data_IF_158948034142
#
_entry.id   IF_158948034142
#
_cell.length_a   1.000
_cell.length_b   1.000
_cell.length_c   1.000
_cell.angle_alpha   90.00
_cell.angle_beta   90.00
_cell.angle_gamma   90.00
#
_symmetry.space_group_name_H-M   'P 1'
#
loop_
_entity.id
_entity.type
_entity.pdbx_description
1 polymer ?
#
# COMPACT_ATOMS: atom_id res chain seq x y z
N UNK A 1 31.55 17.78 32.76
CA UNK A 1 32.15 16.26 31.93
C UNK A 1 30.40 15.76 32.15
N UNK A 2 29.55 16.08 32.85
CA UNK A 2 28.27 15.72 32.34
C UNK A 2 27.22 16.03 31.30
N UNK A 3 27.40 17.41 30.85
CA UNK A 3 27.05 17.99 29.32
C UNK A 3 27.79 17.68 28.53
N UNK A 4 28.80 17.02 28.59
CA UNK A 4 29.48 15.90 27.19
C UNK A 4 28.62 14.77 27.32
N UNK A 5 28.27 14.10 28.17
CA UNK A 5 27.57 13.06 28.16
C UNK A 5 26.10 13.03 27.98
N UNK A 6 25.60 14.14 28.16
CA UNK A 6 24.32 14.33 27.62
C UNK A 6 24.29 15.21 26.29
N UNK A 7 25.36 15.47 25.82
CA UNK A 7 25.52 16.03 24.47
C UNK A 7 25.80 14.36 23.60
N UNK A 8 26.29 13.65 23.65
CA UNK A 8 26.61 12.15 23.71
C UNK A 8 25.22 11.25 23.34
N UNK A 9 24.65 11.33 24.73
CA UNK A 9 23.49 10.32 24.30
C UNK A 9 22.32 11.30 23.51
N UNK A 10 21.64 12.55 23.50
CA UNK A 10 21.06 13.31 22.60
C UNK A 10 21.57 13.01 20.91
N UNK A 11 23.08 12.78 21.14
CA UNK A 11 23.75 12.72 19.75
C UNK A 11 23.08 11.34 19.06
N UNK A 12 23.18 10.20 20.02
CA UNK A 12 23.02 9.30 19.32
C UNK A 12 21.46 8.21 19.10
N UNK A 13 20.71 9.29 20.38
CA UNK A 13 19.14 9.45 20.08
C UNK A 13 18.85 10.05 18.59
N UNK A 14 19.14 10.97 18.23
CA UNK A 14 19.33 11.30 16.54
C UNK A 14 19.32 10.63 15.85
N UNK A 15 20.86 10.22 15.66
CA UNK A 15 21.62 8.69 14.84
C UNK A 15 20.37 7.61 14.65
N UNK A 16 20.02 7.20 15.70
CA UNK A 16 18.91 6.19 15.28
C UNK A 16 17.72 6.54 15.03
N UNK A 17 17.11 7.64 15.44
CA UNK A 17 15.75 8.33 14.67
C UNK A 17 16.10 8.37 13.50
N UNK A 18 17.05 8.58 13.05
CA UNK A 18 17.66 8.97 11.39
C UNK A 18 17.90 7.96 10.45
N UNK A 19 17.89 6.27 11.13
CA UNK A 19 18.47 4.90 11.26
C UNK A 19 17.19 4.50 10.30
N UNK A 20 16.06 5.05 11.77
CA UNK A 20 14.62 4.45 11.34
C UNK A 20 13.76 5.26 10.17
N UNK A 21 14.18 6.51 10.38
CA UNK A 21 13.57 7.30 8.91
C UNK A 21 14.08 6.88 7.69
N UNK A 22 15.39 6.40 7.47
CA UNK A 22 15.72 6.08 6.46
C UNK A 22 15.14 5.00 5.95
N UNK A 23 14.95 4.02 6.63
CA UNK A 23 14.50 2.52 6.53
C UNK A 23 12.93 2.65 6.37
N UNK A 24 12.10 3.47 6.84
CA UNK A 24 10.81 4.25 6.73
C UNK A 24 10.72 4.55 5.18
N UNK A 25 11.46 5.52 4.49
CA UNK A 25 11.69 5.84 3.45
C UNK A 25 11.79 4.99 2.49
N UNK A 26 12.88 3.69 2.82
CA UNK A 26 12.69 2.92 1.81
C UNK A 26 11.86 1.48 1.47
N UNK A 27 10.63 1.34 2.93
CA UNK A 27 9.91 0.71 2.95
C UNK A 27 8.74 1.87 1.70
N UNK A 28 8.65 2.77 1.79
CA UNK A 28 7.86 3.91 1.25
C UNK A 28 7.72 3.57 -0.33
N UNK A 29 9.24 3.77 -0.64
CA UNK A 29 9.55 3.85 -1.98
C UNK A 29 9.30 2.07 -2.63
N UNK A 30 9.17 0.90 -1.88
CA UNK A 30 8.96 -0.11 -2.17
C UNK A 30 7.77 -0.63 -2.10
N UNK A 31 6.74 0.20 -1.65
CA UNK A 31 5.35 0.16 -1.33
C UNK A 31 5.01 0.77 -3.04
N UNK A 32 5.58 2.13 -3.21
CA UNK A 32 5.26 3.16 -4.41
C UNK A 32 5.32 2.32 -6.00
N UNK A 33 6.56 1.64 -5.86
CA UNK A 33 7.11 0.38 -6.84
C UNK A 33 5.78 -0.40 -7.07
N UNK A 34 5.71 -1.09 -5.84
CA UNK A 34 4.52 -2.27 -6.12
C UNK A 34 3.19 -1.67 -6.26
N UNK A 35 2.47 -0.61 -5.85
CA UNK A 35 1.55 -0.33 -6.10
C UNK A 35 1.64 -0.03 -7.93
N UNK A 36 2.31 0.75 -8.58
CA UNK A 36 2.88 1.01 -9.51
C UNK A 36 2.34 -0.45 -10.48
N UNK A 37 3.02 -1.54 -10.10
CA UNK A 37 2.84 -2.72 -10.66
C UNK A 37 1.13 -3.14 -10.79
N UNK A 38 0.99 -3.54 -9.28
CA UNK A 38 -0.36 -3.95 -9.31
C UNK A 38 -1.45 -2.52 -10.13
N UNK A 39 -1.49 -1.69 -10.05
CA UNK A 39 -2.19 -0.13 -10.63
C UNK A 39 -2.13 -0.97 -12.56
N UNK A 40 -0.84 -1.04 -12.91
CA UNK A 40 -0.74 -1.82 -14.59
C UNK A 40 -1.61 -3.14 -14.58
N UNK A 41 -1.84 -4.10 -13.63
CA UNK A 41 -2.25 -5.26 -13.85
C UNK A 41 -3.62 -4.73 -13.54
N UNK A 42 -4.36 -3.73 -12.80
CA UNK A 42 -5.79 -3.12 -13.22
C UNK A 42 -5.96 -2.98 -14.02
N UNK A 43 -5.21 -2.16 -14.80
CA UNK A 43 -5.61 -1.56 -16.53
C UNK A 43 -5.72 -2.34 -17.28
N UNK A 44 -4.88 -3.79 -17.04
CA UNK A 44 -5.02 -4.94 -18.09
C UNK A 44 -6.24 -5.75 -17.65
N UNK A 45 -6.74 -5.82 -16.28
CA UNK A 45 -7.70 -6.32 -16.12
C UNK A 45 -9.19 -5.69 -16.73
N UNK A 46 -9.20 -4.24 -16.51
CA UNK A 46 -10.09 -3.20 -17.15
C UNK A 46 -10.35 -3.30 -18.69
N UNK A 47 -9.17 -3.39 -19.58
CA UNK A 47 -9.30 -3.86 -21.10
C UNK A 47 -9.40 -5.13 -20.95
N UNK A 48 -9.66 -5.90 -19.91
CA UNK A 48 -9.98 -7.74 -20.33
C UNK A 48 -11.28 -7.59 -20.67
N UNK A 49 -11.76 -6.99 -19.29
CA UNK A 49 -13.48 -6.74 -18.83
C UNK A 49 -14.52 -6.07 -20.26
N UNK A 50 -13.50 -5.16 -20.51
CA UNK A 50 -13.89 -4.18 -22.21
C UNK A 50 -14.10 -4.64 -23.10
N UNK A 51 -13.08 -6.16 -23.33
CA UNK A 51 -13.14 -6.75 -24.87
C UNK A 51 -14.43 -7.88 -24.11
N UNK A 52 -14.47 -8.31 -23.43
CA UNK A 52 -15.26 -9.44 -22.49
C UNK A 52 -16.69 -9.06 -22.86
N UNK A 53 -16.87 -7.38 -22.68
CA UNK A 53 -18.53 -7.10 -21.96
C UNK A 53 -18.62 -7.53 -20.55
N UNK A 54 -17.53 -7.41 -19.50
CA UNK A 54 -18.32 -8.26 -18.36
C UNK A 54 -18.17 -6.75 -17.28
N UNK A 55 -19.14 -6.99 -16.31
CA UNK A 55 -19.00 -6.19 -15.59
C UNK A 55 -17.91 -5.83 -14.51
N UNK A 56 -18.01 -4.36 -14.32
CA UNK A 56 -16.95 -3.51 -13.75
C UNK A 56 -16.82 -4.18 -11.99
N UNK A 57 -18.09 -4.23 -11.53
CA UNK A 57 -18.36 -4.65 -10.14
C UNK A 57 -18.63 -6.19 -10.26
N UNK A 58 -17.82 -6.85 -9.16
CA UNK A 58 -17.85 -8.43 -8.98
C UNK A 58 -17.58 -8.27 -7.21
N UNK A 59 -18.71 -8.56 -6.64
CA UNK A 59 -18.91 -8.61 -4.97
C UNK A 59 -18.26 -9.93 -4.12
N UNK A 60 -18.38 -11.02 -5.15
CA UNK A 60 -17.72 -11.95 -4.35
C UNK A 60 -15.96 -11.71 -4.91
N UNK A 61 -15.42 -11.17 -6.08
CA UNK A 61 -13.83 -11.06 -5.81
C UNK A 61 -13.01 -9.88 -5.02
N UNK A 62 -14.46 -9.21 -4.91
CA UNK A 62 -14.14 -8.22 -4.14
C UNK A 62 -14.46 -8.57 -2.43
N UNK A 63 -15.07 -9.63 -1.64
CA UNK A 63 -15.10 -10.22 -0.61
C UNK A 63 -13.90 -11.32 -0.57
N UNK A 64 -14.13 -11.99 -1.69
CA UNK A 64 -12.65 -12.72 -1.04
C UNK A 64 -11.20 -11.93 -1.16
N UNK A 65 -10.94 -11.01 -1.59
CA UNK A 65 -9.71 -10.03 -1.74
C UNK A 65 -9.96 -9.86 0.04
N UNK A 66 -10.44 -9.07 0.60
CA UNK A 66 -10.73 -8.63 1.66
C UNK A 66 -10.42 -9.72 2.69
N UNK A 67 -11.20 -11.10 2.54
CA UNK A 67 -10.41 -12.21 3.46
C UNK A 67 -9.53 -12.22 3.45
N UNK A 68 -8.78 -12.81 2.08
CA UNK A 68 -7.17 -12.99 2.11
C UNK A 68 -6.70 -11.54 3.21
N UNK A 69 -6.80 -10.68 2.62
CA UNK A 69 -6.18 -9.51 3.02
C UNK A 69 -6.04 -9.42 4.71
N UNK A 70 -7.62 -9.84 5.46
CA UNK A 70 -7.50 -10.18 6.88
C UNK A 70 -6.51 -11.20 7.78
N UNK A 71 -6.32 -12.66 6.49
CA UNK A 71 -5.43 -13.39 6.98
C UNK A 71 -4.02 -13.01 6.97
N UNK A 72 -3.45 -12.00 5.67
CA UNK A 72 -2.37 -11.49 5.36
C UNK A 72 -2.00 -10.94 6.62
N UNK A 73 -3.19 -9.96 7.00
CA UNK A 73 -2.84 -8.82 8.07
C UNK A 73 -2.46 -9.72 9.43
N UNK A 74 -2.84 -10.76 9.55
CA UNK A 74 -2.82 -11.58 11.17
C UNK A 74 -1.39 -12.09 11.01
N UNK A 75 -1.05 -12.83 9.67
CA UNK A 75 0.41 -13.13 9.16
C UNK A 75 1.56 -12.44 9.52
N UNK A 76 1.63 -11.35 9.35
CA UNK A 76 2.50 -10.21 9.52
C UNK A 76 2.04 -9.14 10.69
N UNK A 77 1.34 -9.34 11.41
CA UNK A 77 1.07 -9.12 12.94
C UNK A 77 0.74 -7.33 12.56
N UNK A 78 0.11 -7.38 11.72
CA UNK A 78 -0.54 -5.74 10.81
C UNK A 78 -2.12 -5.84 11.43
N UNK A 79 -2.69 -4.62 11.66
CA UNK A 79 -4.12 -4.53 12.50
C UNK A 79 -4.82 -5.08 11.26
N UNK A 80 -5.61 -5.93 11.30
CA UNK A 80 -7.12 -5.98 10.44
C UNK A 80 -7.34 -4.55 9.58
N UNK A 81 -7.66 -4.03 10.41
CA UNK A 81 -8.50 -2.94 9.75
C UNK A 81 -7.84 -1.95 9.30
N UNK A 82 -6.32 -1.83 9.07
CA UNK A 82 -5.30 -1.25 8.09
C UNK A 82 -5.31 -1.79 7.26
N UNK A 83 -5.09 -3.07 7.09
CA UNK A 83 -4.91 -3.93 5.53
C UNK A 83 -6.83 -3.54 5.04
N UNK A 84 -7.36 -3.59 5.63
CA UNK A 84 -8.55 -3.58 5.00
C UNK A 84 -8.73 -1.90 4.32
N UNK A 85 -8.31 -1.61 5.06
CA UNK A 85 -8.56 0.46 4.78
C UNK A 85 -7.36 0.35 3.79
N UNK A 86 -6.47 -0.21 3.73
CA UNK A 86 -5.35 -0.34 2.63
C UNK A 86 -6.25 -1.03 1.49
N UNK A 87 -6.52 -1.87 1.36
CA UNK A 87 -7.16 -2.47 -0.13
C UNK A 87 -8.28 -1.94 -0.71
N UNK A 88 -8.92 -1.13 0.21
CA UNK A 88 -10.42 -0.79 -0.40
C UNK A 88 -9.83 0.87 -1.19
N UNK A 89 -9.06 1.36 -0.11
CA UNK A 89 -8.30 2.93 -0.68
C UNK A 89 -7.77 2.56 -2.15
N UNK A 90 -6.97 1.01 -2.21
CA UNK A 90 -6.28 1.30 -3.55
C UNK A 90 -7.23 0.32 -4.63
N UNK A 91 -8.45 0.03 -4.29
CA UNK A 91 -9.49 -0.28 -5.14
C UNK A 91 -10.13 0.82 -5.82
N UNK A 92 -10.05 1.90 -4.94
CA UNK A 92 -11.32 2.93 -5.05
C UNK A 92 -9.97 3.79 -6.10
N UNK A 93 -9.07 3.79 -5.58
CA UNK A 93 -8.10 4.77 -6.91
C UNK A 93 -7.74 4.23 -8.08
N UNK A 94 -7.57 3.01 -7.81
CA UNK A 94 -7.82 2.28 -9.53
C UNK A 94 -8.94 2.26 -10.18
N UNK A 95 -9.89 1.98 -9.89
CA UNK A 95 -11.31 2.69 -10.05
C UNK A 95 -11.25 4.04 -11.32
N UNK A 96 -10.34 4.86 -10.09
CA UNK A 96 -10.86 6.17 -10.58
C UNK A 96 -9.96 6.48 -11.56
N UNK A 97 -9.09 5.75 -11.22
CA UNK A 97 -7.61 6.13 -12.64
C UNK A 97 -8.13 5.43 -14.55
N UNK A 98 -9.19 4.13 -14.10
CA UNK A 98 -9.64 3.85 -14.72
C UNK A 98 -10.61 4.74 -15.96
N UNK A 99 -11.42 5.26 -14.91
CA UNK A 99 -12.32 6.33 -15.29
C UNK A 99 -11.83 7.47 -16.34
N UNK A 100 -9.97 7.76 -15.58
CA UNK A 100 -9.86 8.72 -16.18
C UNK A 100 -8.94 8.64 -17.64
N UNK A 101 -8.60 7.39 -17.70
CA UNK A 101 -7.85 7.04 -18.86
C UNK A 101 -8.83 6.68 -19.48
N UNK A 102 -9.91 5.82 -19.83
CA UNK A 102 -11.09 5.69 -20.41
C UNK A 102 -12.00 7.11 -21.32
N UNK A 103 -11.67 8.39 -20.58
CA UNK A 103 -12.34 9.25 -20.78
C UNK A 103 -11.70 10.30 -21.83
N UNK A 104 -10.78 9.64 -22.16
CA UNK A 104 -9.01 10.06 -23.47
C UNK A 104 -9.61 9.67 -24.96
#
# INVERSE_FOLDING_TARGET
MMEKAENSYASQVNFQLNTCRCRIDDIDHQVIALLAQRFAVTKLVGELKAEHHLDAFDPDRERAQEEDMLHVAEEYGLNPSIALAYVKMVREKAKEQERSEGAR
#
